data_IF_903722848378
#
_entry.id   IF_903722848378
#
_cell.length_a   1.000
_cell.length_b   1.000
_cell.length_c   1.000
_cell.angle_alpha   90.00
_cell.angle_beta   90.00
_cell.angle_gamma   90.00
#
_symmetry.space_group_name_H-M   'P 1'
#
loop_
_entity.id
_entity.type
_entity.pdbx_description
1 polymer ?
#
# COMPACT_ATOMS: atom_id res chain seq x y z
N UNK A 1 -11.96 -17.96 -14.44
CA UNK A 1 -10.63 -17.91 -13.76
C UNK A 1 -10.47 -16.48 -13.15
N UNK A 2 -9.83 -15.90 -12.16
CA UNK A 2 -9.67 -14.27 -12.11
C UNK A 2 -8.26 -13.91 -11.48
N UNK A 3 -7.86 -15.02 -10.47
CA UNK A 3 -6.45 -14.96 -10.33
C UNK A 3 -5.32 -16.09 -11.71
N UNK A 4 -4.60 -15.63 -12.20
CA UNK A 4 -4.21 -16.82 -13.37
C UNK A 4 -2.65 -17.40 -12.46
N UNK A 5 -2.15 -16.61 -11.40
CA UNK A 5 -0.81 -16.36 -10.71
C UNK A 5 -1.00 -17.35 -9.65
N UNK A 6 -1.99 -17.83 -9.11
CA UNK A 6 -2.44 -18.47 -7.85
C UNK A 6 -1.37 -19.56 -7.29
N UNK A 7 -1.40 -19.36 -5.88
CA UNK A 7 -0.45 -20.54 -5.33
C UNK A 7 -0.66 -22.34 -5.67
N UNK A 8 -0.85 -22.73 -6.75
CA UNK A 8 -1.58 -23.88 -7.01
C UNK A 8 -0.44 -24.78 -7.21
N UNK A 9 -0.41 -25.84 -6.18
CA UNK A 9 0.75 -27.40 -6.44
C UNK A 9 -0.23 -28.37 -4.89
N UNK A 10 -1.40 -28.04 -4.94
CA UNK A 10 -1.83 -28.34 -3.86
C UNK A 10 -3.00 -29.53 -3.95
N UNK A 11 -2.48 -30.62 -3.62
CA UNK A 11 -3.63 -32.12 -3.62
C UNK A 11 -4.86 -31.39 -3.05
N UNK A 12 -6.12 -32.34 -3.03
CA UNK A 12 -7.38 -31.92 -2.69
C UNK A 12 -7.02 -32.31 -0.88
N UNK A 13 -6.55 -33.44 -0.36
CA UNK A 13 -6.21 -33.31 0.66
C UNK A 13 -5.31 -32.52 1.66
N UNK A 14 -4.66 -31.86 0.66
CA UNK A 14 -3.89 -30.41 0.99
C UNK A 14 -4.56 -29.74 1.32
N UNK A 15 -5.29 -29.20 0.42
CA UNK A 15 -6.07 -28.11 0.49
C UNK A 15 -6.86 -27.88 1.65
N UNK A 16 -7.71 -29.18 1.86
CA UNK A 16 -8.54 -29.88 2.95
C UNK A 16 -7.69 -29.27 4.41
N UNK A 17 -6.40 -29.87 4.37
CA UNK A 17 -5.48 -29.85 5.43
C UNK A 17 -5.20 -28.16 5.83
N UNK A 18 -4.29 -27.77 5.31
CA UNK A 18 -4.45 -26.05 5.40
C UNK A 18 -5.62 -25.46 6.11
N UNK A 19 -6.63 -25.31 4.87
CA UNK A 19 -8.07 -24.75 4.72
C UNK A 19 -8.09 -25.13 6.37
N UNK A 20 -8.71 -26.55 6.72
CA UNK A 20 -8.90 -26.56 8.40
C UNK A 20 -7.54 -26.10 9.33
N UNK A 21 -6.97 -26.20 9.15
CA UNK A 21 -5.55 -25.96 10.30
C UNK A 21 -5.69 -23.83 9.98
N UNK A 22 -5.99 -23.94 9.28
CA UNK A 22 -6.33 -22.02 9.57
C UNK A 22 -7.60 -21.56 10.45
N UNK A 23 -8.45 -22.20 10.34
CA UNK A 23 -9.73 -22.26 11.00
C UNK A 23 -9.30 -22.91 12.87
N UNK A 24 -8.49 -23.80 12.57
CA UNK A 24 -8.20 -24.44 13.90
C UNK A 24 -7.45 -23.64 14.47
N UNK A 25 -6.24 -23.27 13.92
CA UNK A 25 -5.51 -22.03 14.74
C UNK A 25 -6.24 -21.03 15.63
N UNK A 26 -6.79 -20.39 14.32
CA UNK A 26 -7.51 -18.95 15.23
C UNK A 26 -8.71 -19.31 16.04
N UNK A 27 -9.24 -20.39 16.59
CA UNK A 27 -10.16 -20.90 17.09
C UNK A 27 -9.43 -21.61 18.74
N UNK A 28 -8.03 -21.90 18.48
CA UNK A 28 -6.82 -22.36 19.41
C UNK A 28 -6.14 -21.14 20.14
N UNK A 29 -6.26 -19.94 19.64
CA UNK A 29 -5.47 -18.69 20.03
C UNK A 29 -6.31 -18.12 21.33
N UNK A 30 -5.22 -18.04 22.47
CA UNK A 30 -6.02 -16.84 23.56
C UNK A 30 -6.77 -15.58 23.15
N UNK A 31 -7.87 -15.47 22.89
CA UNK A 31 -8.58 -14.46 22.75
C UNK A 31 -7.64 -13.42 23.59
N UNK A 32 -7.36 -12.02 22.99
CA UNK A 32 -6.48 -11.31 23.71
C UNK A 32 -7.13 -10.30 24.89
N UNK A 33 -6.97 -10.65 25.45
CA UNK A 33 -7.24 -10.07 27.13
C UNK A 33 -6.38 -8.94 27.04
N UNK A 34 -7.13 -7.85 26.20
CA UNK A 34 -5.87 -6.01 26.67
C UNK A 34 -6.37 -5.93 28.41
N UNK A 35 -5.40 -6.18 28.76
CA UNK A 35 -4.73 -6.09 29.99
C UNK A 35 -4.58 -4.62 29.87
N UNK A 36 -5.26 -3.59 30.65
CA UNK A 36 -5.11 -2.05 31.12
C UNK A 36 -4.51 -2.24 31.84
N UNK A 37 -3.11 -2.18 31.59
CA UNK A 37 -1.98 -1.75 32.73
C UNK A 37 -1.76 -0.58 32.88
N UNK A 38 -2.18 0.28 34.02
CA UNK A 38 -1.90 1.21 35.21
C UNK A 38 -0.02 0.45 35.44
N UNK A 39 0.80 0.80 35.06
CA UNK A 39 2.06 1.02 35.48
C UNK A 39 3.26 -0.60 35.57
N UNK A 40 4.09 -0.80 34.60
CA UNK A 40 5.21 -1.57 35.21
C UNK A 40 5.47 -2.72 36.15
N UNK A 41 5.42 -3.86 35.76
CA UNK A 41 6.07 -4.72 36.27
C UNK A 41 5.11 -6.47 35.85
N UNK A 42 6.42 -7.01 34.60
CA UNK A 42 6.01 -8.16 34.18
C UNK A 42 6.34 -9.45 34.78
N UNK A 43 4.87 -9.79 34.81
CA UNK A 43 4.90 -11.61 34.44
C UNK A 43 3.50 -11.81 33.23
N UNK A 44 4.02 -12.07 32.45
CA UNK A 44 2.89 -12.76 31.31
C UNK A 44 2.33 -13.73 32.06
N UNK A 45 1.35 -14.08 32.30
CA UNK A 45 0.74 -14.74 32.85
C UNK A 45 -0.13 -15.66 31.48
N UNK A 46 0.44 -16.84 31.40
CA UNK A 46 -0.16 -17.66 30.84
C UNK A 46 -1.01 -18.24 31.14
N UNK A 47 -2.37 -18.32 30.67
CA UNK A 47 -3.05 -19.02 31.04
C UNK A 47 -3.37 -20.27 31.08
N UNK A 48 -3.67 -20.96 32.29
CA UNK A 48 -3.09 -22.20 32.38
C UNK A 48 -3.67 -23.31 31.42
N UNK A 49 -2.91 -24.52 31.62
CA UNK A 49 -3.54 -25.60 30.87
C UNK A 49 -4.95 -25.92 30.99
N UNK A 50 -5.73 -25.41 32.03
CA UNK A 50 -6.95 -25.94 31.72
C UNK A 50 -7.94 -24.66 30.83
N UNK A 51 -7.12 -24.20 30.07
CA UNK A 51 -7.97 -23.36 28.91
C UNK A 51 -8.06 -23.59 27.31
N UNK A 52 -7.24 -25.29 27.39
CA UNK A 52 -6.75 -25.73 26.68
C UNK A 52 -7.78 -27.28 26.71
N UNK A 53 -9.32 -26.80 27.42
CA UNK A 53 -10.37 -27.96 27.41
C UNK A 53 -10.68 -27.38 26.37
N UNK A 54 -9.87 -27.74 25.50
CA UNK A 54 -10.85 -29.00 24.18
C UNK A 54 -12.60 -28.05 23.87
N UNK A 55 -12.74 -27.44 23.22
CA UNK A 55 -14.10 -27.11 22.99
C UNK A 55 -14.98 -27.90 22.45
N UNK A 56 -15.32 -29.18 23.30
CA UNK A 56 -15.80 -30.25 22.95
C UNK A 56 -17.01 -30.60 23.10
N UNK A 57 -17.32 -29.49 24.07
CA UNK A 57 -18.52 -28.87 24.76
C UNK A 57 -18.94 -27.67 24.34
N UNK A 58 -20.59 -27.52 24.33
CA UNK A 58 -21.14 -25.88 23.84
C UNK A 58 -20.05 -25.20 25.28
N UNK A 59 -19.93 -23.81 24.63
CA UNK A 59 -19.06 -23.10 24.95
C UNK A 59 -19.35 -21.39 24.78
N UNK A 60 -19.12 -20.33 25.50
CA UNK A 60 -19.28 -18.97 24.93
C UNK A 60 -18.31 -18.70 24.10
N UNK A 61 -18.22 -18.35 23.18
CA UNK A 61 -17.67 -17.79 22.20
C UNK A 61 -17.80 -16.31 22.34
N UNK A 62 -16.67 -15.38 22.21
CA UNK A 62 -16.79 -13.98 22.23
C UNK A 62 -16.81 -13.14 20.97
N UNK A 63 -17.29 -12.66 20.41
CA UNK A 63 -17.95 -11.88 19.26
C UNK A 63 -16.87 -10.29 19.58
N UNK A 64 -16.74 -10.13 20.58
CA UNK A 64 -15.78 -8.76 21.12
C UNK A 64 -17.30 -7.98 21.45
N UNK A 65 -16.80 -6.77 21.79
CA UNK A 65 -17.65 -5.44 22.31
C UNK A 65 -18.51 -6.43 23.66
N UNK A 66 -18.41 -6.68 24.30
CA UNK A 66 -19.66 -7.74 24.94
C UNK A 66 -20.74 -8.54 24.76
N UNK A 67 -20.19 -8.55 23.28
CA UNK A 67 -21.19 -9.95 22.66
C UNK A 67 -20.94 -11.01 22.80
N UNK A 68 -21.98 -12.08 23.04
CA UNK A 68 -21.42 -13.25 22.99
C UNK A 68 -22.36 -14.49 22.21
N UNK A 69 -21.55 -15.60 21.82
CA UNK A 69 -22.50 -16.42 21.27
C UNK A 69 -22.19 -17.21 21.40
N UNK A 70 -22.74 -18.90 21.39
CA UNK A 70 -22.67 -20.28 21.65
C UNK A 70 -22.25 -21.17 20.62
N UNK A 71 -21.09 -21.88 20.47
CA UNK A 71 -20.18 -22.20 19.72
C UNK A 71 -19.97 -23.41 20.32
N UNK A 72 -19.63 -24.69 19.56
CA UNK A 72 -18.52 -25.90 19.87
C UNK A 72 -17.58 -26.20 18.78
N UNK A 73 -16.89 -27.68 19.07
CA UNK A 73 -15.50 -27.87 18.54
C UNK A 73 -14.91 -26.17 18.23
N UNK A 74 -14.03 -26.27 16.52
CA UNK A 74 -13.50 -25.10 16.20
C UNK A 74 -14.86 -24.32 15.90
N UNK A 75 -15.39 -23.61 16.49
CA UNK A 75 -16.01 -22.38 16.12
C UNK A 75 -17.85 -22.39 15.25
N UNK A 76 -18.06 -23.53 15.44
CA UNK A 76 -19.39 -24.32 15.25
C UNK A 76 -20.57 -23.67 16.09
N UNK A 77 -20.75 -22.23 15.40
CA UNK A 77 -21.68 -21.39 15.74
C UNK A 77 -23.08 -21.88 15.55
N UNK A 78 -23.56 -21.99 16.49
CA UNK A 78 -25.20 -22.03 16.83
C UNK A 78 -26.10 -21.28 16.71
N UNK A 79 -25.77 -20.05 16.49
CA UNK A 79 -27.05 -18.97 16.30
C UNK A 79 -26.78 -18.76 14.63
N UNK A 80 -25.88 -18.90 14.17
CA UNK A 80 -24.87 -18.87 12.69
C UNK A 80 -25.88 -19.99 12.07
N UNK A 81 -26.36 -21.22 12.13
CA UNK A 81 -26.95 -22.40 11.78
C UNK A 81 -28.60 -22.34 12.27
N UNK A 82 -29.06 -22.80 10.99
CA UNK A 82 -30.81 -23.37 11.51
C UNK A 82 -30.75 -24.92 12.24
N UNK A 83 -31.77 -24.62 13.22
CA UNK A 83 -31.87 -26.16 14.09
C UNK A 83 -31.54 -27.06 13.06
N UNK A 84 -32.08 -27.43 12.28
CA UNK A 84 -31.91 -28.72 11.09
C UNK A 84 -30.49 -28.77 10.55
N UNK A 85 -29.92 -28.02 10.47
CA UNK A 85 -28.60 -27.98 10.03
C UNK A 85 -27.45 -28.76 11.51
N UNK A 86 -27.76 -27.82 12.06
CA UNK A 86 -27.45 -28.01 13.19
C UNK A 86 -27.46 -29.97 13.91
N UNK A 87 -28.66 -30.67 13.94
CA UNK A 87 -29.14 -31.59 13.58
C UNK A 87 -28.23 -32.41 12.62
N UNK A 88 -28.86 -31.83 10.99
CA UNK A 88 -27.70 -32.42 9.95
C UNK A 88 -26.14 -33.12 10.35
N UNK A 89 -25.61 -31.55 10.66
CA UNK A 89 -24.17 -31.66 10.72
C UNK A 89 -23.62 -32.76 11.86
N UNK A 90 -24.38 -32.77 13.21
CA UNK A 90 -23.88 -33.52 14.46
C UNK A 90 -24.20 -34.61 14.05
N UNK A 91 -25.08 -35.22 13.39
CA UNK A 91 -25.44 -36.52 13.24
C UNK A 91 -24.44 -37.20 12.58
N UNK A 92 -23.90 -36.20 11.41
CA UNK A 92 -23.12 -36.77 10.19
C UNK A 92 -21.39 -37.13 11.19
N UNK A 93 -21.68 -36.78 11.88
CA UNK A 93 -20.09 -36.84 12.78
C UNK A 93 -20.84 -37.82 13.86
N UNK A 94 -21.63 -38.29 14.47
CA UNK A 94 -21.97 -39.37 15.44
C UNK A 94 -22.71 -38.68 16.76
N UNK A 95 -23.03 -37.53 16.09
CA UNK A 95 -23.32 -36.53 17.93
C UNK A 95 -24.69 -36.79 17.46
N UNK A 96 -25.55 -37.50 18.23
CA UNK A 96 -27.12 -37.25 18.59
C UNK A 96 -27.25 -36.60 19.54
N UNK A 97 -28.17 -34.96 19.09
CA UNK A 97 -29.00 -34.62 19.97
C UNK A 97 -30.07 -34.89 21.01
N UNK A 98 -30.41 -34.94 22.48
CA UNK A 98 -31.13 -35.22 22.99
C UNK A 98 -32.66 -33.95 22.53
N UNK A 99 -33.73 -34.52 22.85
CA UNK A 99 -34.96 -33.83 23.16
C UNK A 99 -34.96 -32.32 23.91
N UNK A 100 -33.92 -32.19 24.89
CA UNK A 100 -34.12 -31.11 25.72
C UNK A 100 -33.01 -30.44 24.79
N UNK A 101 -31.98 -30.60 24.48
CA UNK A 101 -30.79 -29.61 23.40
C UNK A 101 -31.89 -28.95 22.22
N UNK A 102 -32.69 -29.81 21.95
CA UNK A 102 -33.71 -29.52 20.74
C UNK A 102 -34.09 -28.39 20.95
N UNK A 103 -34.72 -28.75 22.20
CA UNK A 103 -35.68 -27.81 22.45
C UNK A 103 -35.31 -26.33 22.78
N UNK A 104 -34.34 -26.55 23.71
CA UNK A 104 -33.38 -25.20 24.03
C UNK A 104 -32.91 -24.94 22.62
N UNK A 105 -32.30 -25.12 21.84
CA UNK A 105 -31.88 -24.33 19.78
C UNK A 105 -33.17 -24.01 19.33
N UNK A 106 -34.36 -24.77 19.93
CA UNK A 106 -35.58 -24.12 19.03
C UNK A 106 -35.93 -22.57 19.75
N UNK A 107 -35.65 -22.27 21.03
CA UNK A 107 -36.09 -21.07 21.74
C UNK A 107 -34.49 -20.81 21.99
N UNK A 108 -33.45 -20.71 21.50
CA UNK A 108 -32.55 -20.20 21.97
C UNK A 108 -32.74 -18.42 21.56
N UNK A 109 -33.59 -17.97 21.04
CA UNK A 109 -33.63 -16.44 20.31
C UNK A 109 -34.26 -16.05 22.01
N UNK A 110 -34.94 -16.45 22.69
CA UNK A 110 -35.24 -16.17 24.09
C UNK A 110 -34.57 -16.16 25.14
N UNK A 111 -32.81 -17.01 24.88
CA UNK A 111 -32.49 -17.40 26.18
C UNK A 111 -31.00 -15.96 25.88
N UNK A 112 -29.97 -15.99 26.54
CA UNK A 112 -28.98 -15.49 27.30
C UNK A 112 -27.91 -16.29 26.49
N UNK A 113 -27.19 -16.32 25.81
CA UNK A 113 -25.73 -17.23 25.21
C UNK A 113 -25.67 -17.86 26.89
N UNK A 114 -25.20 -17.44 28.11
CA UNK A 114 -25.01 -18.75 28.70
C UNK A 114 -26.35 -18.97 29.62
N UNK A 115 -27.15 -18.99 29.40
CA UNK A 115 -28.18 -19.94 29.73
C UNK A 115 -28.80 -21.27 28.48
N UNK A 116 -27.85 -20.43 27.23
CA UNK A 116 -28.50 -21.57 26.03
C UNK A 116 -27.48 -22.43 26.24
N UNK A 117 -26.24 -22.35 26.27
CA UNK A 117 -25.07 -23.08 26.85
C UNK A 117 -25.29 -23.80 28.22
N UNK A 118 -25.63 -23.28 28.75
CA UNK A 118 -26.22 -23.95 30.61
C UNK A 118 -27.30 -25.37 29.79
N UNK A 119 -28.27 -24.68 28.94
CA UNK A 119 -29.21 -25.76 28.83
C UNK A 119 -28.86 -27.08 27.52
N UNK A 120 -27.36 -26.88 27.09
CA UNK A 120 -26.93 -28.01 26.10
C UNK A 120 -26.06 -28.96 26.92
N UNK A 121 -26.57 -29.97 26.23
CA UNK A 121 -25.76 -31.24 26.94
C UNK A 121 -24.80 -32.06 26.58
N UNK A 122 -24.81 -31.68 25.27
CA UNK A 122 -24.05 -32.62 23.87
C UNK A 122 -22.82 -32.28 24.08
N UNK A 123 -21.41 -33.21 24.15
CA UNK A 123 -20.46 -33.30 23.57
C UNK A 123 -19.94 -33.89 22.16
N UNK A 124 -18.58 -33.67 21.62
CA UNK A 124 -18.20 -33.76 20.27
C UNK A 124 -17.46 -35.06 20.55
N UNK A 125 -17.58 -35.36 22.03
CA UNK A 125 -16.09 -36.69 22.44
C UNK A 125 -14.52 -36.72 21.65
N UNK A 126 -14.29 -35.94 20.85
CA UNK A 126 -13.13 -35.99 21.02
C UNK A 126 -12.72 -35.23 19.64
N UNK A 127 -11.32 -34.83 19.25
CA UNK A 127 -10.67 -33.89 18.39
C UNK A 127 -10.82 -34.47 17.00
N UNK A 128 -11.42 -35.52 16.91
CA UNK A 128 -11.42 -36.09 15.39
C UNK A 128 -13.05 -35.44 15.06
N UNK A 129 -13.76 -35.83 16.17
CA UNK A 129 -14.97 -35.44 16.02
C UNK A 129 -14.83 -34.03 15.54
N UNK A 130 -14.83 -33.18 16.03
CA UNK A 130 -14.49 -32.56 16.24
C UNK A 130 -13.68 -31.42 14.88
N UNK A 131 -13.11 -31.95 14.21
CA UNK A 131 -12.13 -31.98 13.05
C UNK A 131 -13.24 -32.22 11.83
N UNK A 132 -13.88 -33.32 12.17
CA UNK A 132 -14.85 -33.87 11.50
C UNK A 132 -16.13 -32.72 10.98
N UNK A 133 -16.38 -32.41 12.28
CA UNK A 133 -17.78 -31.46 12.30
C UNK A 133 -17.23 -30.19 11.38
N UNK A 134 -16.24 -29.45 11.87
CA UNK A 134 -15.73 -28.04 10.77
C UNK A 134 -15.16 -28.60 9.30
N UNK A 135 -14.12 -30.10 8.95
CA UNK A 135 -14.83 -29.86 7.71
C UNK A 135 -15.86 -30.20 7.11
N UNK A 136 -17.13 -30.66 7.47
CA UNK A 136 -18.58 -30.90 6.63
C UNK A 136 -18.52 -29.70 6.49
N UNK A 137 -18.82 -28.56 7.81
CA UNK A 137 -19.44 -27.39 7.78
C UNK A 137 -18.60 -26.94 6.38
N UNK A 138 -17.10 -26.77 6.40
CA UNK A 138 -16.51 -25.47 5.57
C UNK A 138 -16.97 -26.13 4.51
N UNK A 139 -17.21 -27.38 3.93
CA UNK A 139 -17.47 -28.12 2.40
C UNK A 139 -19.00 -27.52 2.37
N UNK A 140 -19.82 -27.46 3.06
CA UNK A 140 -20.92 -27.93 2.89
C UNK A 140 -21.58 -26.40 3.36
N UNK A 141 -20.91 -25.41 3.77
CA UNK A 141 -21.70 -23.53 4.22
C UNK A 141 -20.39 -22.95 3.48
N UNK A 142 -19.13 -22.94 4.06
CA UNK A 142 -18.19 -21.65 3.80
C UNK A 142 -17.54 -22.06 2.47
N UNK A 143 -17.24 -23.09 1.94
CA UNK A 143 -17.14 -22.74 0.57
C UNK A 143 -18.31 -22.46 -0.77
N UNK A 144 -19.41 -23.16 -0.67
CA UNK A 144 -20.68 -22.27 -1.45
C UNK A 144 -20.86 -20.78 -0.95
N UNK A 145 -20.61 -20.26 0.01
CA UNK A 145 -20.84 -19.20 0.84
C UNK A 145 -19.69 -17.97 -0.57
N UNK A 146 -18.54 -19.13 -0.37
CA UNK A 146 -17.50 -18.39 -1.13
C UNK A 146 -17.33 -18.04 -2.20
N UNK A 147 -18.06 -19.44 -2.93
CA UNK A 147 -18.09 -19.39 -4.71
C UNK A 147 -19.43 -18.64 -5.34
N UNK A 148 -20.23 -18.28 -4.09
CA UNK A 148 -22.03 -17.18 -4.42
C UNK A 148 -21.49 -16.19 -4.16
N UNK A 149 -20.20 -15.83 -3.55
CA UNK A 149 -19.58 -14.15 -3.25
C UNK A 149 -18.81 -13.84 -4.56
N UNK A 150 -18.12 -14.33 -5.11
CA UNK A 150 -17.60 -14.57 -6.00
C UNK A 150 -18.15 -14.86 -8.02
N UNK A 151 -19.02 -15.34 -7.50
CA UNK A 151 -19.97 -15.74 -8.91
C UNK A 151 -19.23 -17.10 -9.63
N UNK A 152 -17.90 -17.33 -9.32
CA UNK A 152 -17.13 -18.23 -9.60
C UNK A 152 -16.46 -19.17 -8.91
N UNK A 153 -15.88 -20.41 -8.92
CA UNK A 153 -15.44 -21.00 -8.53
C UNK A 153 -13.34 -20.66 -8.88
N UNK A 154 -13.00 -20.58 -7.64
CA UNK A 154 -11.32 -20.65 -7.55
C UNK A 154 -10.92 -21.85 -7.32
N UNK A 155 -9.65 -22.57 -8.11
CA UNK A 155 -9.39 -23.58 -7.90
C UNK A 155 -8.80 -23.77 -6.32
N UNK A 156 -8.36 -24.90 -5.76
CA UNK A 156 -7.51 -25.07 -4.92
C UNK A 156 -6.08 -24.69 -4.55
N UNK A 157 -5.80 -23.83 -3.99
CA UNK A 157 -4.89 -23.22 -3.33
C UNK A 157 -4.96 -22.63 -1.95
N UNK A 158 -3.71 -22.18 -1.94
CA UNK A 158 -3.63 -21.29 0.05
C UNK A 158 -4.44 -20.19 -0.57
N UNK A 159 -4.55 -19.56 -1.34
CA UNK A 159 -5.58 -18.44 -1.27
C UNK A 159 -7.35 -18.76 -0.87
N UNK A 160 -7.60 -19.76 -1.68
CA UNK A 160 -8.95 -20.49 -1.65
C UNK A 160 -9.16 -20.59 -0.06
N UNK A 161 -8.05 -21.05 0.41
CA UNK A 161 -8.28 -21.59 1.95
C UNK A 161 -8.15 -20.40 2.70
N UNK A 162 -7.49 -19.42 2.56
CA UNK A 162 -7.71 -17.99 3.17
C UNK A 162 -8.84 -17.41 2.91
N UNK A 163 -9.47 -17.31 1.91
CA UNK A 163 -10.47 -16.77 1.85
C UNK A 163 -12.04 -17.59 2.30
N UNK A 164 -11.88 -18.93 2.34
CA UNK A 164 -12.96 -20.03 2.92
C UNK A 164 -12.83 -20.01 4.70
N UNK A 165 -11.23 -19.35 5.40
CA UNK A 165 -11.67 -19.25 6.66
C UNK A 165 -12.05 -18.11 6.88
N UNK A 166 -11.77 -16.68 5.87
CA UNK A 166 -12.46 -15.22 6.17
C UNK A 166 -13.83 -15.26 6.22
N UNK A 167 -14.58 -16.34 5.01
CA UNK A 167 -16.25 -16.24 5.00
C UNK A 167 -16.54 -17.13 6.42
N UNK A 168 -15.85 -18.22 7.11
CA UNK A 168 -16.38 -19.11 8.01
C UNK A 168 -16.50 -17.93 9.18
N UNK A 169 -15.27 -17.11 9.13
CA UNK A 169 -15.34 -16.43 10.10
C UNK A 169 -16.06 -15.39 10.55
N UNK A 170 -15.67 -14.41 9.18
CA UNK A 170 -16.62 -12.92 9.10
C UNK A 170 -17.76 -12.71 8.08
N UNK A 171 -18.39 -13.42 7.60
CA UNK A 171 -19.53 -13.70 7.01
C UNK A 171 -19.44 -12.70 5.44
N UNK A 172 -20.53 -12.67 5.28
CA UNK A 172 -20.19 -12.09 3.64
C UNK A 172 -19.78 -10.63 2.68
N UNK A 173 -19.94 -10.13 4.25
CA UNK A 173 -18.86 -8.74 3.87
C UNK A 173 -17.56 -8.70 3.59
N UNK A 174 -16.62 -9.84 4.03
CA UNK A 174 -15.19 -9.62 3.76
C UNK A 174 -15.38 -9.52 2.46
N UNK A 175 -15.86 -10.88 1.81
CA UNK A 175 -16.01 -10.89 0.35
C UNK A 175 -16.45 -9.54 -0.31
N UNK A 176 -15.87 -7.98 -0.08
CA UNK A 176 -16.35 -6.77 -0.86
C UNK A 176 -16.17 -6.87 -1.97
N UNK A 177 -16.84 -5.31 -2.63
CA UNK A 177 -16.70 -5.37 -4.36
C UNK A 177 -15.62 -5.22 -4.45
N UNK A 178 -14.87 -4.54 -3.76
CA UNK A 178 -13.30 -4.38 -4.19
C UNK A 178 -12.29 -5.08 -4.24
N UNK A 179 -12.06 -6.62 -3.24
CA UNK A 179 -11.55 -7.52 -3.21
C UNK A 179 -12.00 -8.15 -4.33
N UNK A 180 -13.08 -8.63 -4.54
CA UNK A 180 -13.15 -9.20 -5.58
C UNK A 180 -12.81 -9.04 -6.75
N UNK A 181 -12.92 -7.22 -7.16
CA UNK A 181 -12.08 -6.65 -8.13
C UNK A 181 -10.95 -6.88 -8.74
N UNK A 182 -9.89 -6.81 -7.48
CA UNK A 182 -9.10 -7.17 -7.48
C UNK A 182 -8.67 -8.73 -7.79
N UNK A 183 -9.31 -9.27 -6.97
CA UNK A 183 -9.91 -11.00 -7.61
C UNK A 183 -9.39 -10.81 -9.17
N UNK A 184 -11.13 -10.29 -9.72
CA UNK A 184 -11.26 -10.73 -11.28
C UNK A 184 -10.35 -10.19 -12.19
N UNK A 185 -9.43 -9.14 -11.57
CA UNK A 185 -8.36 -8.50 -12.56
C UNK A 185 -7.23 -9.12 -12.29
N UNK A 186 -7.17 -10.09 -11.61
CA UNK A 186 -6.19 -10.87 -11.57
C UNK A 186 -4.61 -10.12 -10.90
N UNK A 187 -5.27 -8.75 -9.96
CA UNK A 187 -4.34 -7.54 -8.76
C UNK A 187 -3.94 -8.42 -7.64
N UNK A 188 -2.98 -9.60 -7.82
CA UNK A 188 -2.48 -9.98 -5.92
C UNK A 188 -2.44 -9.04 -5.35
N UNK A 189 -1.57 -8.04 -5.54
CA UNK A 189 -0.87 -7.00 -4.37
C UNK A 189 -2.51 -6.43 -4.01
N UNK A 190 -3.09 -5.71 -4.55
CA UNK A 190 -4.82 -5.04 -4.50
C UNK A 190 -5.11 -6.33 -3.73
N UNK A 191 -5.31 -7.34 -4.08
CA UNK A 191 -6.20 -8.32 -3.11
C UNK A 191 -5.72 -8.55 -1.84
N UNK A 192 -4.19 -8.57 -1.71
CA UNK A 192 -3.73 -8.85 -0.10
C UNK A 192 -4.02 -7.45 0.15
N UNK A 193 -3.84 -6.56 0.04
CA UNK A 193 -4.51 -4.85 0.66
C UNK A 193 -5.50 -5.14 1.27
N UNK A 194 -6.77 -5.67 0.31
CA UNK A 194 -8.17 -5.80 0.66
C UNK A 194 -8.15 -6.13 1.73
N UNK A 195 -7.76 -7.73 1.62
CA UNK A 195 -7.23 -8.39 3.32
C UNK A 195 -6.70 -8.15 4.34
N UNK A 196 -5.66 -7.68 4.33
CA UNK A 196 -4.80 -6.81 5.28
C UNK A 196 -5.61 -5.80 6.03
N UNK A 197 -5.36 -4.63 4.89
CA UNK A 197 -6.10 -3.30 5.59
C UNK A 197 -6.80 -3.08 5.49
N UNK A 198 -8.23 -4.15 5.43
CA UNK A 198 -9.65 -3.99 5.20
C UNK A 198 -10.46 -3.06 4.54
N UNK A 199 -10.09 -2.61 3.81
CA UNK A 199 -10.95 -2.06 2.87
C UNK A 199 -12.24 -2.07 2.75
N UNK A 200 -13.22 -3.24 3.42
CA UNK A 200 -14.13 -3.78 3.02
C UNK A 200 -14.97 -4.20 4.30
N UNK A 201 -14.01 -3.74 5.86
CA UNK A 201 -14.78 -4.59 7.06
C UNK A 201 -14.90 -3.69 7.98
N UNK A 202 -15.80 -3.72 9.04
CA UNK A 202 -15.07 -3.15 10.53
C UNK A 202 -14.16 -3.39 11.31
N UNK A 203 -13.68 -2.66 11.93
CA UNK A 203 -12.17 -3.17 12.48
C UNK A 203 -11.68 -4.44 13.55
N UNK A 204 -12.71 -5.30 13.44
CA UNK A 204 -13.07 -6.61 14.35
C UNK A 204 -11.61 -7.59 13.32
N UNK A 205 -11.18 -8.61 13.90
CA UNK A 205 -10.11 -9.38 13.51
C UNK A 205 -9.07 -9.18 12.89
N UNK A 206 -8.48 -7.84 12.73
CA UNK A 206 -6.99 -7.55 12.37
C UNK A 206 -5.80 -8.59 12.68
N UNK A 207 -5.22 -9.11 13.39
CA UNK A 207 -5.02 -10.46 13.74
C UNK A 207 -5.24 -11.54 12.11
N UNK A 208 -6.33 -11.94 12.14
CA UNK A 208 -6.86 -13.36 11.18
C UNK A 208 -5.90 -12.39 9.63
N UNK A 209 -6.45 -11.21 9.29
CA UNK A 209 -6.78 -10.73 8.13
C UNK A 209 -4.96 -10.50 7.61
N UNK A 210 -4.55 -10.39 8.84
CA UNK A 210 -2.54 -10.48 8.72
C UNK A 210 -2.51 -11.72 7.95
N UNK A 211 -3.02 -12.69 9.11
CA UNK A 211 -2.46 -14.52 8.81
C UNK A 211 -3.12 -15.15 6.87
N UNK A 212 -4.48 -14.18 6.82
CA UNK A 212 -4.74 -14.80 5.48
C UNK A 212 -4.33 -13.88 4.17
N UNK A 213 -4.01 -12.82 4.58
CA UNK A 213 -3.08 -11.92 3.58
C UNK A 213 -1.97 -12.30 3.08
N UNK A 214 -1.23 -12.76 4.06
CA UNK A 214 0.38 -13.88 4.05
C UNK A 214 0.27 -14.80 3.23
N UNK A 215 -1.27 -15.30 3.17
CA UNK A 215 -1.43 -16.80 1.88
C UNK A 215 -1.93 -16.33 1.34
N UNK A 216 -2.21 -15.02 0.69
CA UNK A 216 -2.31 -14.63 -0.46
C UNK A 216 -0.53 -13.72 -1.18
N UNK A 217 0.10 -13.76 0.07
CA UNK A 217 1.53 -12.85 -0.02
C UNK A 217 1.66 -11.92 -1.24
N UNK A 218 2.32 -11.18 -1.12
CA UNK A 218 2.47 -10.09 -2.35
C UNK A 218 3.24 -10.29 -3.60
N UNK A 219 3.93 -11.38 -2.95
CA UNK A 219 4.76 -12.08 -4.62
C UNK A 219 4.15 -13.80 -4.97
N UNK A 220 4.51 -14.52 -5.89
CA UNK A 220 4.45 -15.49 -6.25
C UNK A 220 5.70 -16.39 -5.90
N UNK A 221 6.03 -16.24 -4.34
CA UNK A 221 7.07 -17.10 -3.80
C UNK A 221 5.89 -17.84 -2.44
N UNK A 222 6.72 -18.83 -1.98
CA UNK A 222 5.47 -19.44 -0.86
C UNK A 222 6.10 -19.01 0.35
N UNK A 223 5.68 -18.83 1.09
CA UNK A 223 5.83 -18.53 2.86
C UNK A 223 7.34 -19.57 3.04
N UNK A 224 8.07 -20.13 2.10
CA UNK A 224 8.93 -20.91 2.76
C UNK A 224 10.74 -21.17 1.45
N UNK A 225 10.38 -19.56 0.80
CA UNK A 225 12.64 -19.91 0.07
C UNK A 225 12.43 -18.17 -0.44
N UNK A 226 12.45 -16.72 0.25
CA UNK A 226 12.58 -16.01 0.15
C UNK A 226 13.02 -15.35 -1.33
N UNK A 227 12.06 -15.90 -2.29
CA UNK A 227 12.67 -15.51 -3.26
C UNK A 227 11.79 -14.01 -3.77
N UNK A 228 13.06 -12.99 -4.20
CA UNK A 228 12.46 -11.89 -4.64
C UNK A 228 11.54 -11.73 -5.36
N UNK A 229 11.09 -10.59 -5.85
CA UNK A 229 9.77 -10.02 -6.51
C UNK A 229 10.49 -10.38 -8.29
N UNK A 230 9.68 -10.59 -9.10
CA UNK A 230 10.12 -10.52 -10.57
C UNK A 230 9.45 -8.85 -10.69
N UNK A 231 10.15 -8.21 -11.92
CA UNK A 231 9.94 -7.27 -12.11
C UNK A 231 8.26 -6.38 -11.78
N UNK A 232 7.75 -7.50 -12.48
CA UNK A 232 6.02 -7.24 -12.51
C UNK A 232 5.53 -6.98 -11.12
N UNK A 233 6.24 -8.30 -10.59
CA UNK A 233 5.10 -8.42 -9.23
C UNK A 233 6.02 -6.93 -8.31
N UNK A 234 7.13 -6.51 -8.25
CA UNK A 234 7.63 -5.77 -7.78
C UNK A 234 6.86 -3.75 -8.18
N UNK A 235 6.96 -3.53 -9.36
CA UNK A 235 6.20 -2.78 -9.63
C UNK A 235 4.83 -2.71 -9.30
N UNK A 236 4.04 -3.38 -9.00
CA UNK A 236 2.96 -3.69 -8.96
C UNK A 236 2.06 -3.53 -7.19
N UNK A 237 3.48 -4.07 -6.81
CA UNK A 237 3.84 -4.00 -5.49
C UNK A 237 3.63 -3.06 -4.84
N UNK A 238 4.88 -2.05 -5.44
CA UNK A 238 5.48 -0.52 -5.19
C UNK A 238 4.37 0.33 -5.48
N UNK A 239 3.25 0.07 -6.59
CA UNK A 239 2.01 0.85 -6.62
C UNK A 239 0.95 0.68 -6.18
N UNK A 240 0.67 -0.55 -5.37
CA UNK A 240 0.07 -0.45 -5.12
C UNK A 240 0.33 0.38 -3.03
N UNK A 241 0.97 0.01 -2.67
CA UNK A 241 1.32 0.86 -1.49
C UNK A 241 1.23 2.35 -1.87
N UNK A 242 2.27 2.86 -2.78
CA UNK A 242 1.61 4.19 -3.34
C UNK A 242 0.57 4.67 -3.63
N UNK A 243 -0.58 3.76 -4.06
CA UNK A 243 -2.01 3.95 -4.24
C UNK A 243 -2.69 4.37 -2.92
N UNK A 244 -2.47 3.14 -1.67
CA UNK A 244 -2.89 3.05 -0.35
C UNK A 244 -1.61 3.48 0.78
N UNK A 245 -1.14 4.90 0.33
CA UNK A 245 0.31 4.91 1.46
C UNK A 245 -0.39 5.55 3.19
N UNK A 246 -1.11 6.33 2.90
CA UNK A 246 -2.43 6.95 3.64
C UNK A 246 -3.30 6.09 4.43
N UNK A 247 -4.32 4.91 3.48
CA UNK A 247 -4.85 4.44 4.17
C UNK A 247 -4.11 3.08 5.56
N UNK A 248 -2.84 2.73 4.73
CA UNK A 248 -1.64 1.73 5.43
C UNK A 248 -1.56 2.61 6.55
N UNK A 249 -0.55 3.62 6.41
CA UNK A 249 -0.24 4.37 7.46
C UNK A 249 -1.28 4.88 8.38
N UNK A 250 -2.90 4.52 8.23
CA UNK A 250 -3.42 5.03 9.46
C UNK A 250 -4.14 4.11 9.94
N UNK A 251 -3.84 2.91 8.94
CA UNK A 251 -4.55 2.00 9.63
C UNK A 251 -3.24 1.48 10.93
N UNK A 252 -2.10 1.31 10.17
CA UNK A 252 -1.01 0.62 10.96
C UNK A 252 -0.66 1.75 11.95
N UNK A 253 -0.37 3.23 12.52
CA UNK A 253 -1.04 4.03 13.50
C UNK A 253 -2.56 4.05 13.95
N UNK A 254 -2.97 3.09 14.18
CA UNK A 254 -3.98 2.56 15.07
C UNK A 254 -3.79 1.79 15.81
N UNK A 255 -2.97 0.46 15.16
CA UNK A 255 -2.29 -0.70 15.89
C UNK A 255 -1.23 -0.52 15.96
N UNK A 256 -0.38 0.62 16.03
CA UNK A 256 0.97 0.45 16.59
C UNK A 256 0.56 1.08 17.90
N UNK A 257 0.10 1.98 18.43
CA UNK A 257 0.21 2.45 19.91
C UNK A 257 -0.23 1.38 21.03
N UNK A 258 -0.10 0.27 20.62
CA UNK A 258 -0.84 -0.30 22.01
C UNK A 258 0.72 -1.31 22.69
N UNK A 259 0.92 0.11 23.24
CA UNK A 259 1.60 0.07 24.87
C UNK A 259 2.17 -1.49 25.45
N UNK A 260 3.51 -1.70 24.37
CA UNK A 260 4.40 -2.90 25.14
C UNK A 260 4.47 -4.48 24.26
N UNK A 261 3.35 -4.21 23.51
CA UNK A 261 4.13 -5.60 22.66
C UNK A 261 5.17 -4.76 21.74
N UNK A 262 5.77 -5.94 20.88
CA UNK A 262 6.91 -5.64 20.36
C UNK A 262 6.21 -5.10 18.48
N UNK A 263 6.75 -3.92 18.19
CA UNK A 263 6.15 -3.12 16.92
C UNK A 263 5.77 -4.69 16.10
N UNK A 264 4.44 -4.23 15.63
CA UNK A 264 4.22 -5.65 14.36
C UNK A 264 5.26 -5.93 13.81
N UNK A 265 5.99 -7.03 14.00
CA UNK A 265 7.28 -6.89 12.58
C UNK A 265 7.25 -7.43 11.93
N UNK A 266 6.32 -6.49 11.15
CA UNK A 266 5.87 -7.01 9.87
C UNK A 266 4.82 -5.66 9.30
N UNK A 267 4.83 -4.63 9.42
CA UNK A 267 4.23 -3.63 8.62
C UNK A 267 4.83 -3.62 7.28
N UNK A 268 4.26 -3.21 6.48
CA UNK A 268 3.85 -3.32 4.92
C UNK A 268 5.68 -2.97 4.31
N UNK A 269 6.29 -1.61 4.88
CA UNK A 269 7.62 -1.86 5.09
C UNK A 269 8.67 -2.99 4.93
N UNK A 270 8.38 -3.75 5.49
CA UNK A 270 9.72 -4.90 5.18
C UNK A 270 9.14 -5.84 3.78
N UNK A 271 8.01 -5.73 3.48
CA UNK A 271 7.53 -6.12 2.38
C UNK A 271 8.00 -5.66 0.70
N UNK A 272 7.92 -3.94 1.22
CA UNK A 272 7.96 -3.46 0.44
C UNK A 272 9.67 -2.67 0.10
N UNK A 273 10.61 -2.84 0.99
CA UNK A 273 11.90 -3.38 0.76
C UNK A 273 12.07 -4.50 -0.25
N UNK A 274 11.97 -5.76 -0.29
CA UNK A 274 11.86 -6.42 -1.50
C UNK A 274 11.55 -6.21 -2.94
N UNK A 275 10.47 -5.18 -3.07
CA UNK A 275 9.97 -4.93 -4.25
C UNK A 275 10.91 -3.74 -4.75
N UNK A 276 11.11 -2.75 -3.68
CA UNK A 276 11.94 -1.67 -3.67
C UNK A 276 13.50 -2.11 -4.53
N UNK A 277 14.11 -3.14 -3.72
CA UNK A 277 15.50 -3.63 -4.22
C UNK A 277 15.38 -4.08 -5.51
N UNK A 278 14.14 -4.76 -5.93
CA UNK A 278 13.84 -5.48 -7.26
C UNK A 278 13.48 -4.59 -8.13
N UNK A 279 12.77 -3.40 -7.97
CA UNK A 279 12.84 -2.12 -9.06
C UNK A 279 14.28 -1.42 -9.39
N UNK A 280 14.62 -1.18 -8.11
CA UNK A 280 16.53 -0.80 -7.77
C UNK A 280 17.32 -1.94 -8.79
N UNK A 281 16.74 -3.21 -9.45
CA UNK A 281 17.85 -4.03 -10.00
C UNK A 281 17.63 -3.87 -11.58
N UNK A 282 16.32 -3.57 -11.84
CA UNK A 282 16.26 -3.92 -13.21
C UNK A 282 16.53 -2.59 -14.40
N UNK A 283 16.30 -1.33 -13.72
CA UNK A 283 16.78 0.00 -14.34
C UNK A 283 18.35 -0.07 -14.80
N UNK A 284 19.18 -0.77 -13.13
CA UNK A 284 20.76 -0.76 -13.78
C UNK A 284 20.94 -1.56 -15.00
N UNK A 285 20.13 -2.52 -15.43
CA UNK A 285 20.27 -2.86 -16.46
C UNK A 285 20.40 -2.60 -17.92
N UNK A 286 19.65 -1.15 -18.21
CA UNK A 286 19.94 -0.35 -19.63
C UNK A 286 18.53 -0.60 -19.95
N UNK A 287 17.71 -1.51 -19.89
CA UNK A 287 16.08 -1.50 -19.98
C UNK A 287 15.72 -0.02 -19.95
N UNK A 288 14.65 0.13 -21.14
CA UNK A 288 13.75 1.45 -20.59
C UNK A 288 13.01 0.40 -19.76
N UNK A 289 13.19 1.26 -18.23
CA UNK A 289 12.23 1.20 -17.49
C UNK A 289 11.92 2.76 -17.66
N UNK A 290 10.87 3.01 -16.96
CA UNK A 290 9.62 2.83 -16.14
C UNK A 290 10.29 2.44 -15.14
N UNK A 291 11.41 2.89 -13.99
CA UNK A 291 12.86 3.16 -13.84
C UNK A 291 13.05 2.44 -12.53
N UNK A 292 14.35 2.31 -12.06
CA UNK A 292 14.68 1.52 -10.96
C UNK A 292 14.08 2.80 -9.67
N UNK A 293 13.54 1.99 -8.86
CA UNK A 293 12.86 2.98 -7.53
C UNK A 293 13.41 3.14 -6.42
N UNK A 294 14.60 4.17 -6.48
CA UNK A 294 15.29 4.84 -5.50
C UNK A 294 14.55 5.34 -4.71
N UNK A 295 14.33 4.75 -3.51
CA UNK A 295 13.52 5.59 -2.58
C UNK A 295 14.67 6.23 -1.16
N UNK A 296 14.94 7.13 -0.72
CA UNK A 296 14.79 7.59 0.52
C UNK A 296 14.48 7.03 1.23
N UNK A 297 15.22 7.40 2.97
CA UNK A 297 14.31 6.69 3.81
C UNK A 297 13.29 7.97 4.56
N UNK A 298 12.26 7.47 4.78
CA UNK A 298 11.06 8.30 5.50
C UNK A 298 11.68 8.41 6.65
N UNK A 299 12.77 9.78 6.88
CA UNK A 299 13.53 10.32 8.37
C UNK A 299 13.35 11.83 7.74
N UNK A 300 12.70 12.49 9.02
CA UNK A 300 12.52 13.97 8.79
C UNK A 300 13.98 14.26 9.16
N UNK A 301 15.38 13.65 9.53
CA UNK A 301 16.52 13.67 9.35
C UNK A 301 17.49 12.91 9.43
N UNK A 302 18.95 12.82 8.94
CA UNK A 302 19.09 13.47 7.65
C UNK A 302 18.95 13.42 6.47
N UNK A 303 18.69 13.66 5.41
CA UNK A 303 18.09 13.78 3.96
C UNK A 303 18.96 12.57 3.50
N UNK A 304 18.83 11.97 2.44
CA UNK A 304 19.49 11.20 1.56
C UNK A 304 20.32 11.60 0.30
N UNK A 305 21.09 11.02 -0.15
CA UNK A 305 21.75 10.76 -1.23
C UNK A 305 21.58 9.96 -2.60
N UNK A 306 20.73 9.99 -3.38
CA UNK A 306 20.38 9.37 -4.37
C UNK A 306 20.69 9.67 -5.44
N UNK A 307 21.84 8.47 -5.87
CA UNK A 307 22.44 8.66 -7.34
C UNK A 307 22.44 7.35 -7.76
N UNK A 308 21.48 8.12 -9.02
CA UNK A 308 21.22 7.00 -10.47
C UNK A 308 22.33 6.63 -11.25
N UNK A 309 21.99 5.64 -12.13
CA UNK A 309 22.78 5.55 -12.92
C UNK A 309 22.80 5.63 -14.89
N UNK A 310 23.48 4.78 -15.74
CA UNK A 310 23.70 5.24 -17.03
C UNK A 310 22.34 4.76 -17.78
N UNK A 311 20.56 4.42 -17.07
CA UNK A 311 19.60 4.08 -17.90
C UNK A 311 18.00 5.14 -17.47
N UNK A 312 17.09 4.69 -17.52
CA UNK A 312 16.05 5.13 -17.30
C UNK A 312 15.41 5.55 -16.08
N UNK A 313 16.05 6.08 -14.96
CA UNK A 313 15.51 6.04 -13.53
C UNK A 313 14.43 6.47 -12.64
N UNK A 314 14.15 5.99 -11.52
CA UNK A 314 13.20 6.35 -10.64
C UNK A 314 13.84 6.60 -8.88
N UNK A 315 13.94 8.01 -9.23
CA UNK A 315 14.30 8.07 -7.57
C UNK A 315 13.68 9.03 -6.97
N UNK A 316 13.23 8.80 -5.64
CA UNK A 316 12.28 9.13 -4.54
C UNK A 316 13.07 9.95 -3.17
N UNK A 317 13.34 10.86 -2.99
CA UNK A 317 13.87 11.67 -2.15
C UNK A 317 13.21 11.32 -0.19
N UNK A 318 12.35 11.52 -0.74
CA UNK A 318 10.53 11.44 0.66
C UNK A 318 10.62 12.30 1.31
N UNK A 319 11.57 12.57 2.88
CA UNK A 319 11.31 13.79 3.59
C UNK A 319 13.15 13.88 4.07
N UNK A 320 13.23 14.95 3.82
CA UNK A 320 14.31 15.73 4.07
C UNK A 320 15.37 16.10 2.96
N UNK A 321 16.74 16.97 3.48
CA UNK A 321 17.32 17.39 2.17
C UNK A 321 18.15 16.43 1.67
N UNK A 322 17.24 15.89 0.45
CA UNK A 322 18.09 15.29 -0.72
C UNK A 322 18.74 15.81 -1.64
N UNK A 323 19.49 14.55 -2.34
CA UNK A 323 20.28 15.16 -2.87
C UNK A 323 20.09 13.85 -4.22
N UNK A 324 19.27 14.13 -5.19
CA UNK A 324 19.17 13.40 -6.20
C UNK A 324 19.59 13.48 -7.68
N UNK A 325 20.18 12.18 -8.45
CA UNK A 325 21.38 12.72 -9.30
C UNK A 325 20.84 11.45 -10.35
N UNK A 326 20.10 11.67 -11.35
CA UNK A 326 19.87 10.51 -12.45
C UNK A 326 21.09 10.25 -13.67
N UNK A 327 22.08 11.09 -13.89
CA UNK A 327 23.16 10.74 -15.01
C UNK A 327 22.91 10.72 -15.69
N UNK A 328 22.73 9.74 -16.44
CA UNK A 328 22.71 9.33 -18.14
C UNK A 328 21.62 8.25 -17.96
N UNK A 329 20.78 8.69 -18.94
CA UNK A 329 19.59 7.71 -19.37
C UNK A 329 18.40 8.99 -19.37
N UNK A 330 17.20 8.11 -19.53
CA UNK A 330 15.87 8.75 -19.26
C UNK A 330 15.34 8.57 -17.90
N UNK A 331 15.47 9.61 -16.99
CA UNK A 331 15.58 9.41 -15.72
C UNK A 331 14.01 10.28 -15.24
N UNK A 332 13.78 9.81 -13.71
CA UNK A 332 12.60 10.62 -13.18
C UNK A 332 12.93 10.86 -11.61
N UNK A 333 13.03 11.92 -11.24
CA UNK A 333 13.48 12.34 -9.77
C UNK A 333 12.07 13.28 -9.18
N UNK A 334 12.24 12.30 -8.25
CA UNK A 334 11.57 13.45 -6.87
C UNK A 334 12.03 13.54 -5.98
N UNK A 335 12.20 15.28 -5.33
CA UNK A 335 12.58 15.46 -4.26
C UNK A 335 12.16 14.82 -2.93
N UNK A 336 11.11 15.45 -2.95
CA UNK A 336 9.80 15.50 -1.70
C UNK A 336 9.83 16.42 -0.98
N UNK A 337 9.65 16.07 0.40
CA UNK A 337 9.73 17.48 1.54
C UNK A 337 11.18 17.41 2.06
N UNK A 338 11.37 19.02 1.30
CA UNK A 338 12.61 19.72 2.04
C UNK A 338 13.54 20.00 1.23
N UNK A 339 14.85 20.60 1.38
CA UNK A 339 15.60 21.27 0.62
C UNK A 339 16.50 20.79 -0.07
N UNK A 340 15.92 20.38 -1.50
CA UNK A 340 16.45 19.01 -2.62
C UNK A 340 17.44 19.44 -3.72
N UNK A 341 18.16 18.57 -3.61
CA UNK A 341 19.17 19.20 -5.18
C UNK A 341 19.26 18.00 -6.03
N UNK A 342 18.30 18.62 -7.03
CA UNK A 342 18.09 17.12 -8.30
C UNK A 342 19.15 17.75 -9.60
N UNK A 343 19.88 16.73 -10.17
CA UNK A 343 20.62 16.67 -11.38
C UNK A 343 19.77 15.36 -12.26
N UNK A 344 19.08 15.89 -13.31
CA UNK A 344 18.87 14.79 -14.60
C UNK A 344 20.41 14.14 -14.80
N UNK A 345 20.90 14.68 -15.52
CA UNK A 345 21.96 14.72 -16.05
C UNK A 345 22.35 14.16 -17.94
N UNK A 346 22.17 13.26 -18.63
CA UNK A 346 22.19 13.48 -19.86
C UNK A 346 20.93 12.60 -20.28
N UNK A 347 20.70 12.49 -21.83
CA UNK A 347 19.47 12.20 -22.53
C UNK A 347 18.40 13.11 -21.58
N UNK A 348 16.91 13.20 -21.90
CA UNK A 348 15.28 14.07 -21.43
C UNK A 348 15.17 13.04 -20.22
N UNK A 349 15.17 13.89 -18.95
CA UNK A 349 14.80 13.74 -18.08
C UNK A 349 13.17 14.41 -17.54
N UNK A 350 13.14 14.00 -16.23
CA UNK A 350 11.76 14.58 -15.69
C UNK A 350 12.58 14.76 -14.40
N UNK A 351 12.22 16.50 -13.52
CA UNK A 351 12.91 16.78 -12.41
C UNK A 351 11.34 17.11 -11.59
N UNK A 352 11.24 16.78 -10.09
CA UNK A 352 10.17 17.25 -9.40
C UNK A 352 11.12 17.87 -7.81
N UNK A 353 11.12 19.10 -7.92
CA UNK A 353 11.78 18.89 -6.34
C UNK A 353 10.55 19.21 -5.49
N UNK A 354 9.37 19.46 -5.04
CA UNK A 354 8.53 19.23 -4.12
C UNK A 354 8.32 20.35 -3.30
N UNK A 355 8.48 20.32 -2.20
CA UNK A 355 8.23 21.25 -0.92
C UNK A 355 9.34 21.30 -0.71
N UNK A 356 9.56 22.80 -0.52
CA UNK A 356 10.18 24.41 0.30
C UNK A 356 11.34 24.48 -1.04
N UNK A 357 12.54 24.22 -0.70
CA UNK A 357 13.65 24.95 -1.55
C UNK A 357 14.64 23.98 -2.19
N UNK A 358 14.32 23.79 -4.13
CA UNK A 358 14.90 23.22 -4.40
C UNK A 358 15.57 23.53 -5.32
N UNK A 359 16.86 22.68 -5.48
CA UNK A 359 17.79 23.25 -6.74
C UNK A 359 17.65 21.81 -7.84
N UNK A 360 17.28 22.61 -9.27
CA UNK A 360 16.86 21.72 -10.26
C UNK A 360 17.97 21.79 -11.69
N UNK A 361 18.29 21.16 -11.88
CA UNK A 361 19.29 21.26 -13.24
C UNK A 361 19.22 19.68 -14.15
N UNK A 362 18.43 20.35 -15.22
CA UNK A 362 18.06 19.28 -16.26
C UNK A 362 19.72 18.43 -16.67
N UNK A 363 20.36 18.77 -17.22
CA UNK A 363 21.49 18.10 -17.54
C UNK A 363 21.61 18.47 -19.40
N UNK A 364 22.27 17.60 -19.88
CA UNK A 364 22.25 17.39 -21.37
C UNK A 364 21.22 16.69 -22.00
N UNK A 365 19.97 17.47 -22.57
CA UNK A 365 18.46 16.69 -22.57
C UNK A 365 17.84 17.64 -23.21
N UNK A 366 16.30 17.51 -23.62
CA UNK A 366 15.11 18.53 -23.40
C UNK A 366 14.66 18.18 -22.64
N UNK A 367 15.38 18.65 -21.51
CA UNK A 367 14.52 18.11 -19.95
C UNK A 367 13.16 18.72 -19.72
N UNK A 368 12.80 18.34 -18.44
CA UNK A 368 11.29 19.08 -18.01
C UNK A 368 11.55 19.02 -16.77
N UNK A 369 11.53 20.15 -15.82
CA UNK A 369 11.34 21.05 -14.74
C UNK A 369 10.34 21.02 -14.37
N UNK A 370 9.85 21.13 -12.59
CA UNK A 370 8.86 21.44 -11.86
C UNK A 370 9.47 21.38 -10.39
N UNK A 371 9.97 22.58 -9.69
CA UNK A 371 10.20 23.17 -8.38
C UNK A 371 9.22 22.76 -7.35
N UNK A 372 8.18 23.47 -7.89
CA UNK A 372 7.11 22.98 -6.60
C UNK A 372 6.56 24.08 -5.68
N UNK A 373 6.69 23.86 -4.62
CA UNK A 373 6.40 24.74 -3.63
C UNK A 373 7.17 25.15 -3.06
N UNK A 374 7.80 26.49 -3.42
CA UNK A 374 8.46 27.20 -2.20
C UNK A 374 9.61 28.39 -2.90
N UNK A 375 10.70 28.17 -2.79
CA UNK A 375 11.24 29.29 -3.74
C UNK A 375 12.72 28.75 -4.35
N UNK A 376 12.35 28.15 -5.62
CA UNK A 376 13.27 27.44 -6.39
C UNK A 376 14.46 27.93 -7.46
N UNK A 377 15.37 27.06 -7.60
CA UNK A 377 16.21 27.60 -8.62
C UNK A 377 16.17 26.55 -9.12
N UNK A 378 16.43 27.38 -10.66
CA UNK A 378 16.50 26.63 -12.21
C UNK A 378 17.93 26.34 -12.52
N UNK A 379 18.77 25.67 -12.89
CA UNK A 379 20.13 25.76 -13.64
C UNK A 379 20.33 25.34 -14.90
N UNK A 380 20.78 26.32 -15.67
CA UNK A 380 21.21 25.84 -16.97
C UNK A 380 22.87 25.92 -17.39
N UNK A 381 23.56 25.37 -18.16
CA UNK A 381 24.88 25.34 -17.98
C UNK A 381 25.13 25.14 -20.15
N UNK A 382 26.02 25.75 -20.59
CA UNK A 382 26.30 25.17 -22.08
C UNK A 382 26.61 23.33 -22.42
N UNK A 383 25.55 23.49 -23.10
CA UNK A 383 25.77 21.66 -23.45
C UNK A 383 24.31 21.26 -22.55
N UNK A 384 23.44 21.74 -21.96
CA UNK A 384 22.14 21.33 -21.07
C UNK A 384 21.24 21.06 -22.38
N UNK A 385 20.51 22.28 -23.07
CA UNK A 385 19.82 21.97 -24.06
C UNK A 385 18.84 22.50 -24.47
N UNK A 386 17.37 22.36 -24.96
CA UNK A 386 16.41 22.91 -24.59
C UNK A 386 15.21 22.45 -23.60
N UNK A 387 15.20 22.88 -22.30
CA UNK A 387 14.50 22.61 -20.89
C UNK A 387 13.41 23.14 -21.18
N UNK A 388 12.80 22.60 -20.06
CA UNK A 388 11.26 23.10 -20.33
C UNK A 388 10.68 23.56 -18.61
N UNK A 389 10.10 24.85 -17.80
CA UNK A 389 10.19 24.75 -17.01
C UNK A 389 8.51 25.25 -16.77
N UNK A 390 7.77 23.75 -16.02
CA UNK A 390 6.64 24.06 -15.48
C UNK A 390 6.07 24.63 -14.04
N UNK A 391 6.39 25.75 -13.50
CA UNK A 391 6.13 26.10 -11.96
C UNK A 391 4.97 27.31 -12.25
N UNK A 392 4.27 27.43 -11.33
CA UNK A 392 3.60 28.13 -10.61
C UNK A 392 4.13 29.20 -9.57
N UNK A 393 5.20 28.46 -8.88
CA UNK A 393 6.18 29.74 -7.95
C UNK A 393 5.85 30.80 -8.14
N UNK A 394 5.81 31.88 -7.66
CA UNK A 394 5.90 33.31 -7.44
C UNK A 394 6.84 34.08 -7.49
N UNK A 395 8.28 33.38 -6.59
CA UNK A 395 9.66 33.98 -6.19
C UNK A 395 10.72 32.50 -6.97
N UNK A 396 10.65 32.26 -7.60
CA UNK A 396 11.64 31.10 -8.29
C UNK A 396 12.78 32.22 -8.88
N UNK A 397 14.08 31.56 -9.11
CA UNK A 397 15.20 31.71 -9.88
C UNK A 397 15.72 31.40 -10.85
N UNK A 398 16.16 31.43 -12.26
CA UNK A 398 16.60 30.85 -13.18
C UNK A 398 18.15 31.41 -13.76
N UNK A 399 18.88 30.45 -13.32
CA UNK A 399 20.46 30.90 -13.70
C UNK A 399 20.89 30.17 -15.12
N UNK A 400 21.55 31.07 -15.71
CA UNK A 400 21.98 30.87 -17.17
C UNK A 400 23.86 30.58 -17.30
N UNK A 401 24.19 29.27 -17.15
CA UNK A 401 25.89 29.65 -16.93
C UNK A 401 26.14 30.49 -15.66
N UNK A 402 25.89 30.71 -14.93
CA UNK A 402 25.84 31.32 -13.18
C UNK A 402 25.12 32.73 -13.16
N UNK A 403 25.28 32.71 -14.26
CA UNK A 403 24.19 34.22 -14.36
C UNK A 403 23.25 34.32 -14.38
N UNK A 404 22.19 35.08 -13.21
CA UNK A 404 20.77 34.83 -12.56
C UNK A 404 20.26 35.78 -13.40
N UNK A 405 19.26 35.33 -14.11
CA UNK A 405 18.23 36.53 -15.26
C UNK A 405 17.19 37.26 -14.20
N UNK A 406 17.34 38.60 -14.86
CA UNK A 406 16.27 39.36 -13.73
C UNK A 406 15.78 40.12 -14.81
N UNK A 407 15.44 39.28 -16.12
CA UNK A 407 14.58 40.15 -17.21
C UNK A 407 15.83 41.05 -18.17
N UNK A 408 14.92 42.40 -18.87
CA UNK A 408 15.46 42.52 -19.84
C UNK A 408 14.63 43.64 -20.68
N UNK A 409 15.13 44.91 -21.52
CA UNK A 409 14.90 45.83 -22.26
C UNK A 409 14.21 45.66 -23.64
N UNK A 410 12.80 45.97 -23.55
CA UNK A 410 12.65 45.90 -25.66
C UNK A 410 13.04 47.19 -26.15
N UNK A 411 13.88 47.48 -26.70
CA UNK A 411 14.14 48.24 -27.41
C UNK A 411 12.98 48.83 -29.06
N UNK A 412 12.74 50.23 -28.80
CA UNK A 412 12.13 50.52 -30.19
C UNK A 412 12.34 49.72 -31.20
N UNK A 413 11.74 49.30 -32.25
CA UNK A 413 11.74 47.98 -33.38
C UNK A 413 12.19 46.79 -33.48
N UNK A 414 12.58 46.08 -31.91
CA UNK A 414 12.84 44.82 -31.73
C UNK A 414 11.50 44.29 -31.19
N UNK A 415 11.81 42.85 -32.15
CA UNK A 415 10.58 41.93 -31.23
C UNK A 415 10.80 41.24 -29.91
N UNK A 416 11.87 41.32 -29.56
CA UNK A 416 12.56 40.46 -28.33
C UNK A 416 13.00 41.59 -27.12
N UNK A 417 12.75 41.71 -25.88
CA UNK A 417 13.63 41.65 -25.20
C UNK A 417 15.25 41.05 -25.10
N UNK A 418 15.88 42.16 -24.33
CA UNK A 418 17.28 41.86 -24.36
C UNK A 418 17.69 42.24 -23.03
N UNK A 419 18.45 41.54 -22.19
CA UNK A 419 19.70 41.71 -21.06
C UNK A 419 20.53 42.61 -21.27
N UNK A 420 20.96 43.61 -20.05
CA UNK A 420 22.14 44.92 -20.59
C UNK A 420 23.20 44.52 -21.45
N UNK A 421 23.83 42.88 -21.55
CA UNK A 421 24.87 42.68 -21.41
C UNK A 421 24.48 42.31 -23.60
N UNK A 422 23.09 42.14 -23.82
CA UNK A 422 23.28 41.55 -25.31
C UNK A 422 23.00 39.91 -25.26
N UNK A 423 24.02 39.30 -24.20
CA UNK A 423 23.77 37.83 -24.32
C UNK A 423 22.71 37.34 -24.32
N UNK A 424 21.35 37.50 -23.37
CA UNK A 424 20.20 36.76 -23.26
C UNK A 424 19.08 37.91 -24.16
N UNK A 425 18.03 36.77 -24.69
CA UNK A 425 16.78 37.08 -25.32
C UNK A 425 15.95 36.35 -24.92
N UNK A 426 14.66 37.29 -24.72
CA UNK A 426 13.65 36.60 -24.25
C UNK A 426 12.49 37.32 -25.02
N UNK A 427 11.88 36.22 -25.60
CA UNK A 427 10.81 36.23 -26.72
C UNK A 427 9.08 35.64 -26.02
N UNK A 428 8.15 36.41 -25.94
CA UNK A 428 6.94 35.34 -25.86
C UNK A 428 6.25 35.25 -26.70
N UNK A 429 6.44 33.80 -26.61
CA UNK A 429 5.12 33.19 -27.69
C UNK A 429 3.94 32.37 -26.90
N UNK A 430 2.78 33.10 -27.33
CA UNK A 430 1.70 32.87 -26.49
C UNK A 430 1.71 33.12 -25.25
N UNK A 431 1.65 32.56 -23.85
CA UNK A 431 1.57 32.28 -22.59
C UNK A 431 3.09 32.38 -22.33
N UNK A 432 3.81 31.70 -22.92
CA UNK A 432 5.03 31.08 -22.82
C UNK A 432 6.62 32.08 -23.25
N UNK A 433 7.60 31.95 -22.20
CA UNK A 433 8.89 32.95 -22.09
C UNK A 433 9.53 32.13 -23.03
N UNK A 434 10.00 32.44 -23.75
CA UNK A 434 11.08 32.09 -24.86
C UNK A 434 12.58 32.09 -24.25
N UNK A 435 13.49 32.02 -23.66
CA UNK A 435 14.77 32.38 -23.42
C UNK A 435 15.72 31.56 -24.45
N UNK A 436 16.45 32.33 -25.04
CA UNK A 436 17.31 32.47 -26.26
C UNK A 436 19.06 32.86 -26.08
N UNK A 437 20.25 32.04 -25.64
CA UNK A 437 21.40 32.40 -25.48
C UNK A 437 22.11 32.25 -27.14
N UNK A 438 22.80 33.32 -27.43
CA UNK A 438 23.66 33.07 -28.41
C UNK A 438 22.54 32.81 -29.89
N UNK A 439 21.48 32.73 -30.00
CA UNK A 439 21.10 31.96 -31.10
C UNK A 439 19.88 31.08 -30.98
N UNK A 440 20.52 29.77 -29.69
CA UNK A 440 19.97 28.71 -29.36
C UNK A 440 18.93 28.94 -28.52
N UNK A 441 17.62 28.89 -28.54
CA UNK A 441 17.09 28.52 -27.52
C UNK A 441 17.28 27.52 -26.07
N UNK A 442 17.33 28.22 -25.15
CA UNK A 442 17.77 27.17 -24.14
C UNK A 442 16.53 26.84 -23.10
N UNK A 443 15.56 27.71 -22.98
CA UNK A 443 14.57 27.71 -21.94
C UNK A 443 12.96 28.03 -22.75
N UNK A 444 12.19 27.00 -22.41
CA UNK A 444 10.73 27.43 -22.15
C UNK A 444 10.09 27.57 -21.07
N UNK A 445 10.30 28.77 -20.27
CA UNK A 445 9.12 29.25 -19.13
C UNK A 445 7.93 29.17 -19.76
N UNK A 446 7.10 27.55 -19.16
CA UNK A 446 5.49 28.21 -19.40
C UNK A 446 4.46 28.88 -18.35
N UNK A 447 3.75 29.64 -19.12
CA UNK A 447 2.99 30.40 -18.94
C UNK A 447 3.23 31.76 -17.86
N UNK A 448 4.40 31.79 -18.35
CA UNK A 448 5.03 33.02 -17.64
C UNK A 448 4.16 34.64 -17.87
N UNK A 449 4.57 35.26 -16.40
CA UNK A 449 3.87 36.45 -16.45
C UNK A 449 5.21 37.47 -16.10
N UNK A 450 5.33 38.49 -16.08
CA UNK A 450 6.64 39.51 -15.74
C UNK A 450 6.61 39.59 -14.47
N UNK A 451 7.57 39.23 -13.86
CA UNK A 451 8.11 39.22 -12.30
C UNK A 451 7.91 38.06 -11.76
N UNK A 452 7.39 36.50 -12.41
CA UNK A 452 7.95 35.62 -12.05
C UNK A 452 9.80 35.12 -12.42
N UNK A 453 9.89 34.38 -11.30
CA UNK A 453 11.09 34.15 -11.74
C UNK A 453 12.52 35.42 -11.36
N UNK A 454 11.99 36.43 -10.68
CA UNK A 454 12.80 38.08 -10.52
C UNK A 454 12.99 38.32 -12.21
N UNK A 455 12.23 37.67 -13.04
CA UNK A 455 12.54 38.33 -14.53
C UNK A 455 11.39 39.35 -15.23
N UNK A 456 12.04 40.78 -14.54
CA UNK A 456 11.26 41.97 -15.33
C UNK A 456 11.55 42.17 -16.90
N UNK A 457 9.98 42.25 -17.76
CA UNK A 457 10.28 42.36 -19.05
C UNK A 457 9.61 43.88 -19.15
N UNK A 458 10.75 44.40 -19.34
CA UNK A 458 10.35 46.39 -19.77
C UNK A 458 10.27 46.46 -20.86
N UNK A 459 9.80 47.68 -21.92
CA UNK A 459 9.11 48.25 -22.82
C UNK A 459 9.84 49.48 -22.70
N UNK A 460 11.50 49.88 -23.08
CA UNK A 460 11.96 51.25 -23.15
C UNK A 460 11.15 52.72 -23.53
N UNK A 461 9.49 52.30 -23.83
CA UNK A 461 8.96 53.60 -23.66
C UNK A 461 8.04 54.41 -22.71
N UNK A 462 8.75 53.28 -21.30
CA UNK A 462 8.03 53.94 -20.31
C UNK A 462 8.92 54.81 -19.31
N UNK A 463 10.18 55.59 -19.81
CA UNK A 463 11.22 56.43 -19.11
C UNK A 463 11.37 57.83 -19.42
N UNK A 464 10.28 58.19 -20.44
CA UNK A 464 10.75 59.42 -20.46
C UNK A 464 9.25 60.01 -20.18
N UNK A 465 8.65 59.82 -19.57
CA UNK A 465 7.60 60.76 -19.08
C UNK A 465 7.63 61.41 -17.48
N UNK A 466 8.57 60.93 -16.98
CA UNK A 466 8.70 61.11 -15.02
C UNK A 466 10.18 61.63 -14.94
N UNK A 467 10.88 62.63 -15.77
CA UNK A 467 11.69 63.25 -15.09
C UNK A 467 11.79 64.93 -15.17
#
# INVERSE_FOLDING_TARGET
MALSSLHTNWSLGSYFADRNDLVKREENRPLYEQVTNGQQGQTFAFNSPDSIRLKLQPYLDDLGGGKFSVAVGYGFDLYKNSVSDIQAFLAQVGVTLTQSDINALNNRNTLTPSQLKASLSFTLGNEITASNLMGLYLEQKAEVQLDAALGYHLTESQERAALVSLVYNGGSGIIGPKLRAALDSDNRPEAWYEIRYQSNGDGTHANRRYAESDKFGLYDGPDQNNAAPNQDEAREVMRMYTMHHEEIRAYEALFSPLAGSPPISHGIDFNLSFSRDRLITDFAEGRTIDGEVWVGKDDVFPGDTLDGTANGDLLFGEKGNDVLRGAAGTDVLYGGDGIDTLSGGADADLLRGGANYDSLQGGAGDDRLEGGAGFDTYVWSIGDGNDRIEDSGADDAIFVNGQMLVGGVKEANQPYWENADGTIRYEMSGTNLIVTQGGTQIWTVENFQSGQFGIDLTDSAMERMAA
#
